data_IF_828545603076
#
_entry.id   IF_828545603076
#
_cell.length_a   1.000
_cell.length_b   1.000
_cell.length_c   1.000
_cell.angle_alpha   90.00
_cell.angle_beta   90.00
_cell.angle_gamma   90.00
#
_symmetry.space_group_name_H-M   'P 1'
#
loop_
_entity.id
_entity.type
_entity.pdbx_description
1 polymer ?
#
# COMPACT_ATOMS: atom_id res chain seq x y z
N UNK A 1 -13.86 -16.23 -4.02
CA UNK A 1 -13.39 -15.92 -2.70
C UNK A 1 -11.80 -15.09 -2.93
N UNK A 2 -12.17 -13.47 -3.81
CA UNK A 2 -11.43 -12.87 -3.64
C UNK A 2 -11.39 -11.89 -2.85
N UNK A 3 -10.99 -11.17 -1.65
CA UNK A 3 -10.75 -11.10 -0.64
C UNK A 3 -10.10 -9.92 -1.57
N UNK A 4 -10.77 -8.56 -1.74
CA UNK A 4 -10.78 -7.33 -2.11
C UNK A 4 -10.07 -6.84 -0.50
N UNK A 5 -8.58 -6.56 -0.63
CA UNK A 5 -8.14 -6.01 1.09
C UNK A 5 -9.03 -4.34 0.38
N UNK A 6 -10.30 -4.45 0.40
CA UNK A 6 -10.33 -2.95 1.18
C UNK A 6 -8.95 -2.40 2.02
N UNK A 7 -8.62 -1.69 1.50
CA UNK A 7 -7.14 -1.09 2.27
C UNK A 7 -7.43 -1.09 3.59
N UNK A 8 -6.35 -2.08 4.30
CA UNK A 8 -6.95 -2.15 5.63
C UNK A 8 -6.83 -0.32 6.12
N UNK A 9 -8.19 -0.36 6.51
CA UNK A 9 -8.53 1.44 7.40
C UNK A 9 -6.96 1.32 8.41
N UNK A 10 -7.07 2.47 8.79
CA UNK A 10 -6.14 2.40 10.23
C UNK A 10 -6.47 1.92 11.30
N UNK A 11 -6.05 1.22 11.97
CA UNK A 11 -6.75 0.51 13.43
C UNK A 11 -7.70 1.08 13.84
N UNK A 12 -8.89 1.16 14.21
CA UNK A 12 -9.86 1.89 15.10
C UNK A 12 -9.13 2.27 16.28
N UNK A 13 -9.26 3.61 16.73
CA UNK A 13 -8.85 4.26 17.84
C UNK A 13 -7.45 5.07 16.87
N UNK A 14 -6.74 4.47 15.97
CA UNK A 14 -5.31 5.55 15.70
C UNK A 14 -5.57 6.56 15.57
N UNK A 15 -6.66 7.16 14.46
CA UNK A 15 -6.32 9.02 14.05
C UNK A 15 -6.85 9.62 15.45
N UNK A 16 -7.51 8.78 16.45
CA UNK A 16 -7.41 9.25 17.57
C UNK A 16 -6.58 9.63 18.73
N UNK A 17 -5.58 8.21 18.83
CA UNK A 17 -4.59 8.17 18.95
C UNK A 17 -3.79 9.24 18.95
N UNK A 18 -3.11 9.18 17.48
CA UNK A 18 -2.37 10.20 16.85
C UNK A 18 -3.23 11.89 17.22
N UNK A 19 -4.03 12.30 17.25
CA UNK A 19 -4.72 13.34 17.99
C UNK A 19 -4.10 13.52 19.90
N UNK A 20 -3.76 12.45 19.83
CA UNK A 20 -3.69 12.87 21.73
C UNK A 20 -2.29 14.03 21.41
N UNK A 21 -2.36 15.32 22.42
CA UNK A 21 -1.73 15.73 22.77
C UNK A 21 -0.29 15.31 23.79
N UNK A 22 0.94 14.98 23.63
CA UNK A 22 1.89 14.58 23.92
C UNK A 22 1.52 14.70 25.43
N UNK A 23 1.65 13.56 26.00
CA UNK A 23 1.08 13.38 27.46
C UNK A 23 2.37 14.02 28.33
N UNK A 24 1.85 15.15 29.16
CA UNK A 24 2.79 15.66 29.48
C UNK A 24 4.15 15.28 30.04
N UNK A 25 5.25 15.58 30.02
CA UNK A 25 6.64 14.97 31.06
C UNK A 25 6.24 14.54 32.32
N UNK A 26 4.81 15.12 33.01
CA UNK A 26 4.53 15.20 34.31
C UNK A 26 3.54 13.78 34.21
N UNK A 27 3.36 12.93 32.99
CA UNK A 27 2.39 11.76 33.06
C UNK A 27 2.94 11.00 34.25
N UNK A 28 3.97 11.25 35.53
CA UNK A 28 3.76 10.26 36.55
C UNK A 28 4.83 9.23 36.04
N UNK A 29 4.61 8.63 34.44
CA UNK A 29 5.30 7.97 33.71
C UNK A 29 6.78 7.70 33.94
N UNK A 30 7.54 6.63 34.29
CA UNK A 30 8.90 6.36 34.64
C UNK A 30 9.78 6.93 33.50
N UNK A 31 11.01 7.32 33.13
CA UNK A 31 11.76 7.87 32.11
C UNK A 31 13.01 6.70 32.43
N UNK A 32 13.20 6.00 31.33
CA UNK A 32 14.20 5.28 31.54
C UNK A 32 15.56 5.13 30.32
N UNK A 33 16.99 5.53 30.80
CA UNK A 33 18.09 5.76 29.65
C UNK A 33 19.28 4.44 30.05
N UNK A 34 19.34 3.66 28.69
CA UNK A 34 20.14 2.92 28.46
C UNK A 34 21.28 2.82 29.24
N UNK A 35 21.90 3.79 28.64
CA UNK A 35 23.33 4.22 28.95
C UNK A 35 23.47 3.97 31.21
N UNK A 36 22.87 5.24 31.42
CA UNK A 36 22.20 4.88 33.15
C UNK A 36 22.05 3.61 33.38
N UNK A 37 20.96 3.29 32.82
CA UNK A 37 20.31 1.76 33.32
C UNK A 37 22.12 0.67 33.60
N UNK A 38 22.24 0.56 32.78
CA UNK A 38 23.93 -0.06 32.43
C UNK A 38 24.54 -0.10 33.44
N UNK A 39 25.22 1.66 33.34
CA UNK A 39 25.86 2.00 34.27
C UNK A 39 26.01 1.45 35.82
N UNK A 40 24.34 1.30 36.24
CA UNK A 40 23.78 1.03 37.60
C UNK A 40 23.85 -0.68 37.42
N UNK A 41 23.57 -1.39 36.63
CA UNK A 41 23.13 -3.04 36.46
C UNK A 41 25.08 -3.31 36.23
N UNK A 42 25.78 -3.06 36.03
CA UNK A 42 26.67 -3.38 35.30
C UNK A 42 28.06 -4.47 36.72
N UNK A 43 27.27 -5.41 36.72
CA UNK A 43 27.64 -6.30 38.15
C UNK A 43 29.20 -7.09 36.95
N UNK A 44 29.27 -7.20 35.94
CA UNK A 44 30.48 -8.06 35.31
C UNK A 44 29.96 -7.40 33.64
N UNK A 45 29.33 -8.12 32.80
CA UNK A 45 29.20 -7.69 31.34
C UNK A 45 28.50 -6.86 30.90
N UNK A 46 29.04 -6.16 29.65
CA UNK A 46 27.93 -5.42 29.34
C UNK A 46 26.89 -6.03 28.71
N UNK A 47 26.76 -6.80 28.14
CA UNK A 47 26.07 -8.01 27.36
C UNK A 47 24.90 -8.05 28.04
N UNK A 48 25.01 -8.99 29.61
CA UNK A 48 24.30 -8.80 30.75
C UNK A 48 23.37 -8.08 30.88
N UNK A 49 24.07 -7.03 31.52
CA UNK A 49 23.35 -5.51 31.34
C UNK A 49 22.32 -5.18 30.46
N UNK A 50 22.25 -5.41 29.37
CA UNK A 50 21.81 -4.76 27.71
C UNK A 50 20.98 -5.77 27.67
N UNK A 51 21.07 -6.81 27.90
CA UNK A 51 19.94 -7.83 28.05
C UNK A 51 19.01 -7.27 29.33
N UNK A 52 18.96 -7.16 30.39
CA UNK A 52 18.33 -7.21 31.17
C UNK A 52 17.60 -5.52 30.89
N UNK A 53 18.10 -5.01 30.34
CA UNK A 53 17.49 -3.81 29.87
C UNK A 53 16.58 -3.83 28.77
N UNK A 54 16.84 -4.52 28.22
CA UNK A 54 15.72 -4.55 26.78
C UNK A 54 14.29 -5.65 27.19
N UNK A 55 14.77 -6.58 28.41
CA UNK A 55 13.94 -7.48 29.03
C UNK A 55 13.23 -6.52 29.94
N UNK A 56 13.63 -5.97 30.71
CA UNK A 56 12.92 -4.97 31.52
C UNK A 56 12.30 -3.92 31.27
N UNK A 57 12.32 -3.04 29.61
CA UNK A 57 11.91 -2.45 28.95
C UNK A 57 10.44 -3.07 28.44
N UNK A 58 10.44 -4.53 27.58
CA UNK A 58 9.69 -4.95 27.14
C UNK A 58 8.75 -5.82 27.66
N UNK A 59 8.50 -5.85 29.03
CA UNK A 59 7.65 -6.40 29.89
C UNK A 59 6.21 -6.02 29.91
N UNK A 60 5.09 -6.59 29.71
CA UNK A 60 3.47 -6.41 28.99
C UNK A 60 3.65 -4.89 30.18
N UNK A 61 3.72 -5.09 31.46
CA UNK A 61 3.06 -4.39 32.47
C UNK A 61 4.05 -2.28 32.25
N UNK A 62 4.88 -2.49 32.10
CA UNK A 62 6.00 -1.70 31.77
C UNK A 62 5.42 -0.43 30.49
N UNK A 63 5.15 0.41 31.20
CA UNK A 63 5.30 1.81 30.79
C UNK A 63 6.05 3.20 30.74
N UNK A 64 6.58 3.60 29.65
CA UNK A 64 7.44 4.78 29.91
C UNK A 64 7.14 6.00 28.98
N UNK A 65 7.06 7.18 29.93
CA UNK A 65 7.05 8.32 29.90
C UNK A 65 7.99 8.69 28.61
N UNK A 66 9.25 8.47 28.58
CA UNK A 66 10.61 8.30 27.88
C UNK A 66 11.56 7.27 27.96
N UNK A 67 11.81 6.59 26.98
CA UNK A 67 12.56 5.29 26.43
C UNK A 67 14.15 6.20 25.59
N UNK A 68 15.36 6.34 26.24
CA UNK A 68 16.54 6.60 25.62
C UNK A 68 17.26 5.23 25.08
N UNK A 69 17.72 5.20 23.78
CA UNK A 69 18.57 3.84 23.88
C UNK A 69 19.87 4.42 23.23
N UNK A 70 20.52 4.24 24.09
CA UNK A 70 22.55 5.30 23.04
C UNK A 70 23.06 4.29 23.96
N UNK A 71 23.42 2.88 23.11
CA UNK A 71 24.57 2.28 23.36
C UNK A 71 26.10 3.13 23.13
N UNK A 72 26.68 2.78 24.14
CA UNK A 72 28.26 3.30 24.11
C UNK A 72 29.18 2.20 24.36
N UNK A 73 30.20 2.51 24.10
CA UNK A 73 31.17 1.37 24.27
C UNK A 73 31.04 0.17 23.04
N UNK A 74 31.90 -1.10 23.69
CA UNK A 74 32.04 -2.11 22.87
C UNK A 74 30.89 -2.57 22.15
N UNK A 75 29.39 -2.81 23.12
CA UNK A 75 28.27 -2.71 22.96
C UNK A 75 27.60 -2.52 21.19
N UNK A 76 28.69 -1.79 20.69
CA UNK A 76 28.25 -1.22 19.29
C UNK A 76 28.31 -1.87 18.12
N UNK A 77 28.72 -3.31 18.46
CA UNK A 77 28.90 -4.29 17.16
C UNK A 77 27.64 -4.96 17.15
N UNK A 78 26.37 -5.24 18.21
CA UNK A 78 25.47 -5.84 18.04
C UNK A 78 23.80 -5.10 17.76
N UNK A 79 22.93 -6.35 17.44
CA UNK A 79 21.79 -6.35 17.08
C UNK A 79 20.65 -5.67 18.14
N UNK A 80 21.06 -4.63 18.19
CA UNK A 80 19.24 -4.43 18.82
C UNK A 80 17.87 -5.01 18.74
N UNK A 81 17.44 -5.54 19.54
CA UNK A 81 16.27 -6.42 19.71
C UNK A 81 15.40 -5.71 20.31
N UNK A 82 14.02 -5.27 19.99
CA UNK A 82 13.00 -5.03 20.89
C UNK A 82 11.60 -5.64 20.65
N UNK A 83 11.20 -6.57 21.52
CA UNK A 83 10.18 -7.38 21.56
C UNK A 83 9.23 -7.05 22.27
N UNK A 84 7.94 -6.16 21.90
CA UNK A 84 6.86 -5.76 22.90
C UNK A 84 5.78 -6.77 22.70
N UNK A 85 5.10 -7.46 23.70
CA UNK A 85 4.18 -8.78 23.93
C UNK A 85 3.49 -8.03 22.71
N UNK A 86 2.71 -8.69 22.31
CA UNK A 86 1.83 -8.90 20.94
C UNK A 86 0.19 -8.41 22.00
N UNK A 87 -0.29 -7.51 21.77
CA UNK A 87 -1.37 -6.83 22.02
C UNK A 87 -2.63 -7.07 21.27
N UNK A 88 -3.68 -7.46 21.44
CA UNK A 88 -4.55 -7.70 20.60
C UNK A 88 -5.25 -7.10 19.95
N UNK A 89 -5.08 -7.11 18.55
CA UNK A 89 -5.22 -6.05 17.02
C UNK A 89 -6.80 -5.54 17.63
N UNK A 90 -7.68 -5.83 18.41
CA UNK A 90 -8.57 -5.60 18.43
C UNK A 90 -8.68 -4.66 19.49
N UNK A 91 -8.06 -4.52 20.45
CA UNK A 91 -7.95 -3.44 21.95
C UNK A 91 -8.06 -2.02 20.96
N UNK A 92 -8.66 -0.76 21.34
CA UNK A 92 -8.91 0.19 20.99
C UNK A 92 -7.60 0.80 21.22
N UNK A 93 -7.11 1.37 20.74
CA UNK A 93 -5.37 1.88 20.79
C UNK A 93 -5.60 3.19 21.99
N UNK A 94 -5.03 3.17 22.78
CA UNK A 94 -5.27 3.89 24.04
C UNK A 94 -4.03 4.50 24.54
N UNK A 95 -3.75 5.69 25.50
CA UNK A 95 -2.77 6.02 26.85
C UNK A 95 -2.58 4.34 27.38
N UNK A 96 -3.06 3.73 27.77
CA UNK A 96 -2.83 2.53 28.93
C UNK A 96 -1.82 1.42 27.61
N UNK A 97 -2.35 1.43 26.35
CA UNK A 97 -1.54 0.58 25.73
C UNK A 97 -0.24 0.70 24.70
N UNK A 98 -0.03 2.09 24.97
CA UNK A 98 1.09 3.17 24.92
C UNK A 98 2.21 2.52 25.38
N UNK A 99 3.42 1.63 24.57
CA UNK A 99 4.43 0.83 25.33
C UNK A 99 5.33 2.45 25.95
N UNK A 100 5.59 2.90 25.08
CA UNK A 100 6.47 4.59 25.32
C UNK A 100 6.16 5.80 24.87
N UNK A 101 5.76 6.94 25.83
CA UNK A 101 5.52 8.24 24.47
C UNK A 101 6.45 8.78 23.92
N UNK A 102 7.88 8.55 24.15
CA UNK A 102 8.91 8.68 23.30
C UNK A 102 9.97 7.90 23.55
N UNK A 103 10.23 7.64 22.39
CA UNK A 103 11.70 6.19 22.22
C UNK A 103 12.58 7.40 21.23
N UNK A 104 13.86 7.62 22.17
CA UNK A 104 14.48 7.56 21.21
C UNK A 104 15.89 6.79 21.26
N UNK A 105 16.39 6.20 19.81
CA UNK A 105 17.18 5.58 19.75
C UNK A 105 18.57 6.25 18.72
N UNK A 106 19.29 6.77 19.65
CA UNK A 106 20.63 7.24 19.56
C UNK A 106 21.86 6.47 19.47
N UNK A 107 23.04 6.73 18.64
CA UNK A 107 24.37 6.11 18.67
C UNK A 107 24.16 5.13 17.65
N UNK A 108 26.08 4.38 17.94
CA UNK A 108 26.23 2.93 16.68
C UNK A 108 25.84 2.17 16.92
N UNK A 109 25.02 1.62 15.99
CA UNK A 109 24.48 -0.03 15.81
C UNK A 109 24.16 -0.27 14.22
N UNK A 110 24.51 -1.49 14.33
CA UNK A 110 23.94 -2.37 12.92
C UNK A 110 23.04 -3.08 12.82
N UNK A 111 21.64 -3.17 13.25
CA UNK A 111 20.33 -3.50 13.54
C UNK A 111 19.64 -2.86 14.94
N UNK A 112 18.69 -2.51 14.52
CA UNK A 112 17.43 -1.93 15.22
C UNK A 112 15.97 -2.96 14.81
N UNK A 113 16.14 -3.73 15.44
CA UNK A 113 14.21 -4.18 15.07
C UNK A 113 13.85 -4.19 16.61
N UNK A 114 12.91 -3.65 15.78
CA UNK A 114 11.12 -2.92 17.29
C UNK A 114 10.00 -3.81 16.47
N UNK A 115 9.49 -4.65 17.78
CA UNK A 115 8.39 -5.74 17.20
C UNK A 115 7.43 -5.45 17.94
N UNK A 116 6.12 -5.35 17.52
CA UNK A 116 4.84 -4.36 18.02
C UNK A 116 4.89 -3.38 18.89
N UNK A 117 5.93 -2.37 19.06
CA UNK A 117 5.98 -1.76 19.65
C UNK A 117 4.55 -0.34 19.49
N UNK A 118 4.33 0.18 20.21
CA UNK A 118 3.26 0.98 20.28
C UNK A 118 3.95 2.91 21.04
N UNK A 119 3.92 3.60 19.76
CA UNK A 119 4.88 4.63 20.77
C UNK A 119 4.23 5.82 20.02
N UNK A 120 4.41 7.07 21.30
CA UNK A 120 3.90 8.72 20.78
C UNK A 120 4.73 8.89 19.85
N UNK A 121 6.19 9.27 20.13
CA UNK A 121 7.41 9.52 19.26
C UNK A 121 8.31 8.45 18.96
N UNK A 122 8.71 8.28 17.99
CA UNK A 122 9.84 7.74 17.81
C UNK A 122 11.10 8.77 17.19
N UNK A 123 11.81 8.59 17.57
CA UNK A 123 13.20 9.29 16.60
C UNK A 123 14.67 8.64 16.53
N UNK A 124 15.39 8.44 15.45
CA UNK A 124 15.76 7.64 14.71
C UNK A 124 17.53 8.19 14.84
N UNK A 125 18.49 8.31 15.37
CA UNK A 125 19.80 9.29 15.16
C UNK A 125 20.86 8.52 15.24
N UNK A 126 20.90 7.24 14.33
CA UNK A 126 22.34 6.50 14.66
C UNK A 126 23.69 7.58 14.07
N UNK A 127 24.74 7.21 14.91
CA UNK A 127 25.53 7.60 14.75
C UNK A 127 26.91 7.22 13.72
N UNK A 128 27.06 7.33 12.95
CA UNK A 128 28.11 6.47 11.81
C UNK A 128 27.30 4.86 11.07
N UNK A 129 28.49 4.76 10.10
CA UNK A 129 27.62 3.62 9.83
C UNK A 129 26.38 3.54 8.70
N UNK A 130 25.79 2.42 8.01
CA UNK A 130 24.42 2.21 7.82
C UNK A 130 23.80 1.51 8.51
N UNK A 131 23.01 1.45 9.16
CA UNK A 131 22.22 0.84 10.68
C UNK A 131 21.18 0.83 9.50
N UNK A 132 20.67 -0.89 10.01
CA UNK A 132 19.29 -1.24 9.54
C UNK A 132 18.01 -1.46 10.48
N UNK A 133 16.94 -0.67 10.30
CA UNK A 133 15.96 -0.43 11.25
C UNK A 133 14.96 -1.47 11.20
N UNK A 134 14.77 -2.11 11.25
CA UNK A 134 13.30 -2.46 11.01
C UNK A 134 11.87 -2.55 11.94
N UNK A 135 10.83 -2.26 11.49
CA UNK A 135 9.75 -1.79 12.52
C UNK A 135 8.52 -3.13 11.90
N UNK A 136 8.32 -3.87 13.28
CA UNK A 136 7.62 -4.70 12.52
C UNK A 136 6.24 -4.95 13.40
N UNK A 137 4.72 -4.77 12.99
CA UNK A 137 3.56 -4.67 13.38
C UNK A 137 4.09 -3.58 14.50
N UNK A 138 4.30 -2.08 14.66
CA UNK A 138 4.27 -1.42 14.98
C UNK A 138 3.19 -0.19 14.51
N UNK A 139 3.24 0.62 15.77
CA UNK A 139 2.39 1.70 15.19
C UNK A 139 2.82 3.01 15.98
N UNK A 140 3.43 3.73 15.20
CA UNK A 140 4.16 5.05 15.53
C UNK A 140 3.22 6.01 15.38
N UNK A 141 2.97 7.21 16.34
CA UNK A 141 2.38 7.93 16.04
C UNK A 141 3.16 9.22 15.35
N UNK A 142 4.15 9.69 15.45
CA UNK A 142 5.13 10.35 15.04
C UNK A 142 6.63 9.62 14.91
N UNK A 143 6.86 9.55 13.37
CA UNK A 143 8.51 8.51 13.33
C UNK A 143 9.31 10.10 12.69
N UNK A 144 10.54 10.18 13.45
CA UNK A 144 11.38 11.48 13.24
C UNK A 144 12.41 10.59 12.67
N UNK A 145 13.51 11.34 11.24
CA UNK A 145 14.69 10.75 11.34
C UNK A 145 15.02 11.92 10.95
N UNK A 146 15.58 12.35 11.76
CA UNK A 146 16.68 14.16 11.76
C UNK A 146 17.75 14.06 10.88
N UNK A 147 18.16 15.22 10.20
CA UNK A 147 19.44 15.60 9.18
C UNK A 147 20.58 14.75 9.61
N UNK A 148 21.77 14.70 8.72
CA UNK A 148 22.63 14.17 9.01
C UNK A 148 23.57 15.08 9.84
N UNK A 149 23.57 14.70 11.19
CA UNK A 149 24.48 15.84 12.10
C UNK A 149 25.83 15.61 11.11
N UNK A 150 26.35 16.83 10.97
CA UNK A 150 27.81 16.93 10.20
C UNK A 150 28.70 16.32 10.63
N UNK A 151 28.75 15.41 11.96
CA UNK A 151 29.73 14.97 12.08
C UNK A 151 29.89 13.23 12.29
N UNK A 152 29.12 12.49 12.03
CA UNK A 152 29.00 11.46 11.64
C UNK A 152 27.80 11.02 10.95
N UNK A 153 27.95 10.84 9.34
CA UNK A 153 26.79 11.40 8.25
C UNK A 153 26.22 9.01 8.06
N UNK A 154 25.74 9.01 8.76
CA UNK A 154 24.91 7.30 9.23
C UNK A 154 23.92 7.41 7.97
N UNK A 155 23.50 6.97 7.12
CA UNK A 155 22.47 6.43 6.37
C UNK A 155 21.75 5.72 6.93
N UNK A 156 20.48 5.41 7.14
CA UNK A 156 19.57 4.67 7.76
C UNK A 156 19.20 3.59 7.09
N UNK A 157 18.61 2.19 6.70
CA UNK A 157 17.97 1.54 5.90
C UNK A 157 17.06 1.52 6.87
N UNK A 158 15.94 1.44 6.27
CA UNK A 158 14.15 1.70 7.16
C UNK A 158 13.80 0.66 6.60
N UNK A 159 13.04 -0.44 7.34
CA UNK A 159 12.39 -1.57 7.07
C UNK A 159 10.75 -1.20 8.08
N UNK A 160 9.90 -1.20 7.21
CA UNK A 160 8.54 -1.03 7.98
C UNK A 160 8.01 -2.62 7.80
N UNK A 161 7.28 -2.98 8.49
CA UNK A 161 6.77 -4.50 7.96
C UNK A 161 5.62 -4.71 9.34
N UNK A 162 3.88 -4.33 8.29
CA UNK A 162 2.41 -4.46 9.02
C UNK A 162 2.75 -3.45 10.17
N UNK A 163 3.66 -2.30 9.96
CA UNK A 163 3.72 -1.26 10.47
C UNK A 163 2.83 0.05 10.30
N UNK A 164 2.35 0.68 10.96
CA UNK A 164 1.26 1.62 11.17
C UNK A 164 1.91 3.09 11.76
N UNK A 165 2.22 4.39 10.57
CA UNK A 165 2.93 5.26 11.39
C UNK A 165 1.59 6.69 11.14
N UNK A 166 1.65 7.41 11.90
CA UNK A 166 0.74 8.81 11.55
C UNK A 166 1.70 9.31 10.58
N UNK A 167 2.38 10.09 11.34
CA UNK A 167 3.47 11.07 10.60
C UNK A 167 4.77 10.53 10.48
N UNK A 168 5.25 10.51 9.27
CA UNK A 168 6.71 9.98 9.00
C UNK A 168 7.51 11.45 8.60
N UNK A 169 8.41 11.48 9.36
CA UNK A 169 9.45 12.67 8.96
C UNK A 169 10.83 12.57 8.41
N UNK A 170 11.14 12.91 7.44
CA UNK A 170 11.88 13.10 6.42
C UNK A 170 13.18 14.01 6.36
N UNK A 171 13.97 13.93 7.00
CA UNK A 171 15.32 14.89 6.82
C UNK A 171 16.07 14.54 5.61
N UNK A 172 16.45 15.40 4.76
CA UNK A 172 17.50 15.31 3.56
C UNK A 172 18.55 14.66 3.74
N UNK A 173 19.01 13.33 3.20
CA UNK A 173 19.90 12.21 3.00
C UNK A 173 19.91 11.31 4.10
N UNK A 174 18.54 11.49 4.84
CA UNK A 174 18.88 10.84 5.94
C UNK A 174 18.33 8.77 5.48
N UNK A 175 17.92 9.06 4.57
CA UNK A 175 17.58 7.38 4.03
C UNK A 175 18.63 7.14 2.72
N UNK A 176 19.18 5.79 3.16
CA UNK A 176 19.59 4.86 2.24
C UNK A 176 18.71 3.91 1.44
N UNK A 177 18.09 2.95 2.60
CA UNK A 177 17.29 2.27 1.25
C UNK A 177 15.67 2.38 2.27
N UNK A 178 14.58 2.60 1.71
CA UNK A 178 13.04 2.69 2.36
C UNK A 178 12.32 1.43 1.89
N UNK A 179 11.82 0.63 2.68
CA UNK A 179 10.81 -0.43 2.20
C UNK A 179 9.97 -0.33 3.36
N UNK A 180 8.31 -0.46 2.74
CA UNK A 180 7.25 -0.93 3.68
C UNK A 180 6.28 -1.73 2.92
N UNK A 181 6.20 -2.96 3.60
CA UNK A 181 5.37 -4.29 3.43
C UNK A 181 4.35 -4.10 3.81
N UNK A 182 3.24 -3.84 3.60
CA UNK A 182 1.88 -3.81 4.67
C UNK A 182 1.85 -2.78 5.62
N UNK A 183 0.85 -2.61 6.51
CA UNK A 183 0.32 -1.55 6.78
C UNK A 183 0.39 -0.43 6.87
N UNK A 184 0.59 0.96 7.09
CA UNK A 184 0.02 2.16 6.58
C UNK A 184 0.75 3.36 6.85
N UNK A 185 1.00 4.59 5.90
CA UNK A 185 1.43 5.77 6.44
C UNK A 185 0.40 6.79 6.60
N UNK A 186 0.51 7.43 7.01
CA UNK A 186 -0.85 8.82 7.33
C UNK A 186 -0.62 9.90 6.37
N UNK A 187 0.32 10.13 7.18
CA UNK A 187 0.68 11.95 6.23
C UNK A 187 2.80 11.51 6.21
N UNK A 188 3.08 11.49 5.12
CA UNK A 188 4.97 11.59 4.77
C UNK A 188 5.34 13.19 4.82
N UNK A 189 6.08 14.08 5.38
CA UNK A 189 6.34 14.88 5.32
C UNK A 189 8.01 15.16 5.26
N UNK A 190 8.23 15.32 3.80
CA UNK A 190 9.15 15.15 2.92
C UNK A 190 9.99 17.00 2.60
N UNK A 191 11.29 17.27 2.55
CA UNK A 191 11.57 18.17 2.71
C UNK A 191 11.36 18.68 0.98
N UNK A 192 11.21 19.93 0.97
CA UNK A 192 10.41 20.69 -0.42
C UNK A 192 11.38 19.82 -1.74
N UNK A 193 10.93 20.21 -2.92
CA UNK A 193 11.45 19.41 -4.19
C UNK A 193 12.67 20.13 -4.39
N UNK A 194 13.05 21.23 -3.99
CA UNK A 194 14.52 21.98 -4.18
C UNK A 194 15.30 21.54 -3.37
N UNK A 195 15.39 21.13 -2.21
CA UNK A 195 15.81 20.93 -1.46
C UNK A 195 16.53 18.92 -2.09
N UNK A 196 17.80 19.13 -1.12
CA UNK A 196 18.46 17.72 -0.67
C UNK A 196 17.16 16.78 -0.92
N UNK A 197 18.10 15.58 -1.57
CA UNK A 197 16.62 14.09 -1.78
C UNK A 197 16.87 13.75 -0.62
N UNK A 198 15.79 13.48 0.52
CA UNK A 198 15.98 12.54 1.56
C UNK A 198 16.10 10.88 1.16
N UNK A 199 16.30 10.59 0.42
CA UNK A 199 16.71 9.00 -0.04
C UNK A 199 18.05 8.66 -0.98
N UNK A 200 18.54 8.16 -0.68
CA UNK A 200 20.26 7.99 -1.95
C UNK A 200 19.77 6.95 -2.02
N UNK A 201 19.28 5.74 -1.91
CA UNK A 201 19.07 4.41 -2.60
C UNK A 201 17.85 3.96 -2.56
N UNK A 202 17.34 2.42 -2.81
CA UNK A 202 16.08 2.09 -3.09
C UNK A 202 14.71 2.04 -1.93
N UNK A 203 13.99 3.19 -3.02
CA UNK A 203 12.33 3.02 -2.05
C UNK A 203 11.38 2.02 -2.77
N UNK A 204 10.61 1.40 -1.75
CA UNK A 204 10.14 0.55 -2.38
C UNK A 204 8.21 0.29 -1.21
N UNK A 205 7.55 0.37 -1.76
CA UNK A 205 6.36 0.10 -1.38
C UNK A 205 4.97 -0.80 -1.75
N UNK A 206 5.04 -1.71 -0.93
CA UNK A 206 4.25 -3.02 -1.50
C UNK A 206 3.25 -3.19 -0.22
N UNK A 207 1.38 -3.40 -0.70
CA UNK A 207 0.46 -2.95 0.09
C UNK A 207 0.01 -2.60 1.80
N UNK A 208 1.37 -1.40 1.05
CA UNK A 208 1.06 -0.23 1.91
C UNK A 208 -0.43 0.85 2.00
N UNK A 209 -1.03 1.11 3.30
CA UNK A 209 -2.13 1.98 3.09
C UNK A 209 -1.45 3.89 2.86
N UNK A 210 -1.93 4.08 1.91
CA UNK A 210 -1.76 5.78 1.82
C UNK A 210 -2.76 6.67 1.86
N UNK A 211 -3.08 7.35 2.68
CA UNK A 211 -4.28 8.18 2.31
C UNK A 211 -4.78 8.88 1.11
N UNK A 212 -5.48 9.26 0.54
CA UNK A 212 -5.59 9.85 -0.83
C UNK A 212 -6.77 10.83 -0.12
N UNK A 213 -7.19 11.19 1.19
CA UNK A 213 -8.29 12.22 2.04
C UNK A 213 -8.50 12.03 2.91
N UNK A 214 -8.98 13.30 3.48
CA UNK A 214 -9.21 13.01 5.00
C UNK A 214 -10.63 12.77 5.55
N UNK A 215 -11.27 12.53 4.43
CA UNK A 215 -12.32 11.11 4.67
C UNK A 215 -11.47 9.61 5.20
N UNK A 216 -10.21 8.88 4.72
CA UNK A 216 -9.64 7.96 5.45
C UNK A 216 -8.65 8.21 6.55
N UNK A 217 -8.05 9.31 7.10
CA UNK A 217 -7.63 9.87 7.77
C UNK A 217 -7.57 11.04 8.19
N UNK A 218 -8.09 11.74 9.46
CA UNK A 218 -8.13 12.56 10.15
C UNK A 218 -6.69 13.88 9.50
N UNK A 219 -5.36 12.83 9.91
CA UNK A 219 -4.10 13.08 9.98
C UNK A 219 -3.34 13.72 8.04
N UNK A 220 -4.58 13.34 7.49
CA UNK A 220 -4.17 13.94 5.88
C UNK A 220 -4.25 15.04 5.53
N UNK A 221 -2.97 16.01 5.37
CA UNK A 221 -2.46 17.54 5.56
C UNK A 221 -2.35 17.56 3.42
N UNK A 222 -3.09 16.82 3.04
CA UNK A 222 -3.22 17.67 1.73
C UNK A 222 -1.98 16.84 0.60
N UNK A 223 -2.09 16.92 -0.98
CA UNK A 223 -1.87 16.51 -1.55
C UNK A 223 -0.16 17.00 -1.81
N UNK A 224 0.36 17.57 -1.54
CA UNK A 224 1.60 18.69 -1.22
C UNK A 224 2.78 17.65 -1.07
N UNK A 225 2.00 16.70 0.18
CA UNK A 225 3.59 15.94 0.28
C UNK A 225 3.77 14.33 -0.28
N UNK A 226 3.21 14.31 -1.47
CA UNK A 226 2.87 13.38 -2.68
C UNK A 226 3.28 13.99 -3.66
N UNK A 227 3.70 15.32 -4.00
CA UNK A 227 4.39 15.94 -4.87
C UNK A 227 5.79 16.23 -4.62
N UNK A 228 5.87 16.20 -3.44
CA UNK A 228 7.50 16.50 -3.04
C UNK A 228 8.27 15.38 -3.00
N UNK A 229 7.70 14.30 -2.69
CA UNK A 229 8.18 13.07 -2.49
C UNK A 229 8.05 12.28 -4.16
N UNK A 230 6.92 12.63 -5.12
CA UNK A 230 7.06 12.19 -6.39
C UNK A 230 8.46 12.86 -6.90
N UNK A 231 8.94 13.90 -6.12
CA UNK A 231 9.81 14.73 -7.16
C UNK A 231 11.15 14.25 -7.03
N UNK A 232 11.12 13.60 -5.75
CA UNK A 232 12.43 13.15 -5.08
C UNK A 232 12.39 11.73 -5.86
N UNK A 233 11.32 10.85 -5.97
CA UNK A 233 12.00 9.51 -6.63
C UNK A 233 11.58 9.77 -7.84
N UNK A 234 11.54 10.88 -8.54
CA UNK A 234 11.63 10.76 -10.08
C UNK A 234 13.25 10.98 -10.32
N UNK A 235 13.95 12.05 -9.06
CA UNK A 235 15.32 12.71 -9.23
C UNK A 235 16.21 11.30 -8.72
N UNK A 236 15.52 10.13 -8.04
CA UNK A 236 16.37 8.38 -7.76
C UNK A 236 16.24 7.90 -9.08
N UNK A 237 15.33 8.31 -10.04
CA UNK A 237 14.78 7.28 -11.04
C UNK A 237 13.98 6.01 -10.81
N UNK A 238 13.03 5.86 -9.80
CA UNK A 238 12.20 5.18 -9.20
C UNK A 238 11.08 5.84 -9.70
N UNK A 239 11.53 4.85 -11.27
CA UNK A 239 9.86 5.85 -12.35
C UNK A 239 8.66 4.56 -11.81
N UNK A 240 8.36 3.60 -11.26
CA UNK A 240 7.71 2.48 -10.08
C UNK A 240 6.96 3.74 -9.48
N UNK A 241 7.85 3.49 -8.09
CA UNK A 241 7.27 4.81 -6.71
C UNK A 241 6.71 5.76 -7.31
N UNK A 242 7.79 6.44 -8.00
CA UNK A 242 7.16 7.53 -8.68
C UNK A 242 6.05 7.72 -9.16
N UNK A 243 5.20 6.90 -10.31
CA UNK A 243 4.16 6.77 -10.82
C UNK A 243 3.23 6.64 -9.82
N UNK A 244 3.29 5.73 -8.88
CA UNK A 244 2.40 5.33 -8.05
C UNK A 244 2.12 6.96 -6.95
N UNK A 245 3.39 7.45 -6.33
CA UNK A 245 3.01 8.43 -5.89
C UNK A 245 2.26 9.58 -6.75
N UNK A 246 2.51 9.94 -7.70
CA UNK A 246 1.41 10.56 -8.84
C UNK A 246 0.29 10.42 -8.63
N UNK A 247 -0.31 8.96 -9.15
CA UNK A 247 -1.01 8.98 -8.77
C UNK A 247 -2.42 8.98 -7.50
N UNK A 248 -1.54 8.61 -6.76
CA UNK A 248 -2.26 8.84 -4.79
C UNK A 248 -2.58 10.54 -5.16
N UNK A 249 -1.28 11.26 -5.27
CA UNK A 249 -1.46 12.94 -5.73
C UNK A 249 -2.84 13.00 -6.37
N UNK A 250 -3.30 12.79 -7.35
CA UNK A 250 -3.94 13.33 -8.62
C UNK A 250 -5.74 12.50 -7.88
N UNK A 251 -5.43 11.46 -7.35
CA UNK A 251 -6.96 11.24 -6.09
C UNK A 251 -6.99 11.83 -5.07
N UNK A 252 -5.65 12.65 -4.32
CA UNK A 252 -6.27 13.03 -3.00
C UNK A 252 -6.92 14.72 -4.14
N UNK A 253 -5.96 15.51 -4.87
CA UNK A 253 -6.73 16.44 -5.52
C UNK A 253 -8.00 16.13 -5.98
N UNK A 254 -9.05 15.17 -6.27
CA UNK A 254 -10.32 14.89 -7.37
C UNK A 254 -10.96 14.17 -5.78
N UNK A 255 -10.29 14.24 -4.76
CA UNK A 255 -11.33 13.65 -3.59
C UNK A 255 -12.25 14.72 -2.83
N UNK A 256 -12.16 16.35 -3.57
CA UNK A 256 -13.29 17.09 -3.30
C UNK A 256 -14.58 16.85 -4.07
N UNK A 257 -14.04 16.51 -5.43
CA UNK A 257 -15.17 16.92 -6.37
C UNK A 257 -16.28 15.81 -5.87
N UNK A 258 -17.77 16.62 -6.42
CA UNK A 258 -19.05 16.00 -5.76
C UNK A 258 -19.53 15.50 -7.43
N UNK A 259 -20.54 14.71 -7.39
CA UNK A 259 -21.46 14.38 -8.37
C UNK A 259 -21.07 13.77 -9.34
N UNK A 260 -21.22 13.60 -10.66
CA UNK A 260 -20.84 13.06 -11.98
C UNK A 260 -19.43 13.33 -11.89
N UNK A 261 -18.52 13.72 -11.43
CA UNK A 261 -17.06 14.01 -11.36
C UNK A 261 -16.67 13.09 -10.30
N UNK A 262 -17.66 12.57 -9.28
CA UNK A 262 -17.05 11.56 -8.42
C UNK A 262 -17.24 10.40 -9.26
N UNK A 263 -18.47 10.03 -9.87
CA UNK A 263 -18.67 8.19 -10.59
C UNK A 263 -17.46 8.29 -11.52
N UNK A 264 -17.05 9.35 -12.19
CA UNK A 264 -15.61 9.29 -13.44
C UNK A 264 -14.50 9.36 -12.77
N UNK A 265 -14.35 9.27 -11.26
CA UNK A 265 -13.40 9.32 -10.57
C UNK A 265 -12.88 8.50 -9.84
N UNK A 266 -14.40 7.05 -9.42
CA UNK A 266 -14.34 6.44 -9.21
C UNK A 266 -14.13 5.11 -10.81
N UNK A 267 -14.54 5.07 -11.45
CA UNK A 267 -13.95 4.93 -13.32
C UNK A 267 -12.75 4.97 -13.11
N UNK A 268 -12.21 5.90 -13.38
CA UNK A 268 -10.82 6.46 -13.48
C UNK A 268 -10.03 5.75 -12.51
N UNK A 269 -10.43 5.75 -11.27
CA UNK A 269 -9.35 5.26 -10.33
C UNK A 269 -9.46 3.52 -10.43
N UNK A 270 -10.66 3.06 -10.73
CA UNK A 270 -10.70 1.59 -11.10
C UNK A 270 -9.61 1.17 -12.05
N UNK A 271 -9.93 2.17 -12.98
CA UNK A 271 -8.87 2.02 -14.20
C UNK A 271 -6.97 2.18 -13.77
N UNK A 272 -6.87 3.20 -13.94
CA UNK A 272 -5.63 3.89 -13.48
C UNK A 272 -4.45 3.04 -12.65
N UNK A 273 -4.76 2.18 -11.60
CA UNK A 273 -4.07 1.22 -10.88
C UNK A 273 -3.63 0.27 -12.26
N UNK A 274 -3.83 -0.23 -13.44
CA UNK A 274 -3.98 -1.25 -14.32
C UNK A 274 -2.24 -1.91 -14.65
N UNK A 275 -1.38 -0.87 -14.58
CA UNK A 275 0.19 -1.03 -14.02
C UNK A 275 0.95 -2.10 -12.87
N UNK A 276 -0.10 -1.61 -12.35
CA UNK A 276 0.19 -2.61 -10.29
C UNK A 276 0.54 -3.79 -10.46
N UNK A 277 -1.16 -4.26 -11.26
CA UNK A 277 -1.70 -5.66 -11.07
C UNK A 277 -1.95 -5.94 -12.82
N UNK A 278 -1.68 -7.47 -13.14
CA UNK A 278 -1.89 -7.77 -14.42
C UNK A 278 -3.48 -8.01 -14.49
N UNK A 279 -3.51 -8.56 -13.31
CA UNK A 279 -5.05 -9.60 -13.09
C UNK A 279 -6.16 -8.49 -13.32
N UNK A 280 -5.98 -7.12 -12.76
CA UNK A 280 -7.16 -6.34 -12.76
C UNK A 280 -7.97 -6.13 -14.23
N UNK A 281 -6.77 -5.92 -15.48
CA UNK A 281 -7.59 -6.12 -16.42
C UNK A 281 -8.37 -6.95 -17.03
N UNK A 282 -7.94 -8.40 -16.63
CA UNK A 282 -8.73 -9.95 -16.85
C UNK A 282 -9.31 -9.71 -15.91
N UNK A 283 -9.54 -9.26 -14.92
CA UNK A 283 -11.39 -9.34 -14.52
C UNK A 283 -12.22 -8.42 -14.58
N UNK A 284 -11.90 -7.34 -15.28
CA UNK A 284 -12.71 -6.37 -15.73
C UNK A 284 -13.24 -6.90 -17.37
N UNK A 285 -12.43 -7.63 -18.13
CA UNK A 285 -12.56 -8.65 -19.18
C UNK A 285 -13.44 -9.58 -18.86
N UNK A 286 -13.26 -10.22 -17.73
CA UNK A 286 -14.34 -10.93 -17.13
C UNK A 286 -15.52 -10.27 -16.92
N UNK A 287 -15.63 -9.44 -16.09
CA UNK A 287 -16.62 -8.66 -15.59
C UNK A 287 -17.55 -8.12 -16.57
N UNK A 288 -17.32 -7.75 -17.65
CA UNK A 288 -17.52 -7.11 -18.82
C UNK A 288 -18.36 -7.75 -19.65
N UNK A 289 -17.67 -9.90 -19.79
CA UNK A 289 -18.16 -10.78 -20.74
C UNK A 289 -19.30 -11.15 -19.63
N UNK A 290 -19.53 -11.37 -18.54
CA UNK A 290 -20.92 -11.58 -17.73
C UNK A 290 -21.65 -10.09 -17.46
N UNK A 291 -21.50 -9.20 -17.79
CA UNK A 291 -22.54 -8.47 -18.06
C UNK A 291 -23.33 -8.17 -19.47
N UNK A 292 -22.43 -8.45 -20.66
CA UNK A 292 -22.63 -8.67 -21.69
C UNK A 292 -23.51 -10.06 -22.22
N UNK A 293 -23.29 -11.17 -21.19
CA UNK A 293 -23.75 -12.50 -21.59
C UNK A 293 -25.41 -12.47 -20.59
N UNK A 294 -25.23 -11.45 -19.55
CA UNK A 294 -26.74 -11.30 -18.86
C UNK A 294 -27.17 -10.57 -19.78
N UNK A 295 -26.89 -9.72 -20.17
CA UNK A 295 -27.71 -8.57 -21.45
C UNK A 295 -28.40 -8.91 -22.72
N UNK A 296 -27.43 -10.17 -23.32
CA UNK A 296 -27.88 -10.71 -24.22
C UNK A 296 -29.06 -11.66 -23.80
N UNK A 297 -28.57 -12.55 -22.69
CA UNK A 297 -29.83 -13.26 -21.87
C UNK A 297 -31.15 -12.61 -22.37
N UNK A 298 -31.40 -11.53 -21.43
CA UNK A 298 -32.81 -10.60 -20.94
C UNK A 298 -32.77 -10.03 -22.52
N UNK A 299 -31.89 -9.17 -22.98
CA UNK A 299 -32.67 -8.17 -24.48
C UNK A 299 -32.22 -9.17 -25.63
N UNK A 300 -31.58 -9.70 -26.35
CA UNK A 300 -31.38 -9.96 -27.40
C UNK A 300 -30.03 -11.73 -27.11
N UNK A 301 -31.08 -12.60 -27.30
CA UNK A 301 -30.21 -14.04 -27.07
C UNK A 301 -29.70 -14.12 -28.63
N UNK A 302 -30.00 -13.09 -29.47
CA UNK A 302 -29.03 -13.37 -31.10
C UNK A 302 -29.70 -14.75 -32.00
N UNK A 303 -29.64 -14.34 -33.11
CA UNK A 303 -30.12 -15.48 -33.82
C UNK A 303 -29.01 -16.00 -34.84
N UNK A 304 -29.78 -16.86 -35.19
CA UNK A 304 -29.03 -17.88 -36.20
C UNK A 304 -28.34 -17.22 -37.57
N UNK A 305 -27.34 -17.17 -38.11
CA UNK A 305 -27.12 -16.23 -39.21
C UNK A 305 -27.37 -17.30 -40.64
N UNK A 306 -27.74 -18.82 -40.33
CA UNK A 306 -27.62 -19.77 -41.44
C UNK A 306 -29.35 -20.39 -40.86
N UNK A 307 -29.82 -21.00 -42.15
CA UNK A 307 -30.76 -21.75 -42.20
C UNK A 307 -30.81 -23.27 -41.22
N UNK A 308 -31.63 -23.48 -40.49
CA UNK A 308 -31.78 -24.56 -39.34
C UNK A 308 -31.37 -25.90 -40.16
N UNK A 309 -31.50 -26.07 -41.62
CA UNK A 309 -31.38 -27.13 -42.29
C UNK A 309 -29.42 -27.39 -42.25
N UNK A 310 -28.45 -26.58 -41.55
CA UNK A 310 -26.87 -26.11 -41.32
C UNK A 310 -26.77 -26.94 -40.17
N UNK A 311 -27.15 -27.08 -39.89
CA UNK A 311 -26.74 -27.42 -38.11
C UNK A 311 -26.98 -28.96 -37.77
N UNK A 312 -26.02 -29.61 -37.66
CA UNK A 312 -26.43 -31.20 -37.85
C UNK A 312 -25.50 -31.37 -36.43
N UNK A 313 -25.93 -31.88 -35.33
CA UNK A 313 -25.13 -32.91 -34.56
C UNK A 313 -24.81 -31.83 -32.92
N UNK A 314 -23.61 -32.07 -32.73
CA UNK A 314 -23.85 -31.20 -31.27
C UNK A 314 -24.16 -29.44 -31.20
N UNK A 315 -24.69 -28.86 -32.90
CA UNK A 315 -24.97 -27.81 -33.02
C UNK A 315 -26.31 -27.51 -33.12
N UNK A 316 -26.81 -28.68 -32.88
CA UNK A 316 -28.69 -28.54 -32.76
C UNK A 316 -28.83 -28.25 -31.72
N UNK A 317 -28.18 -28.47 -30.76
CA UNK A 317 -28.40 -27.60 -29.11
C UNK A 317 -28.98 -26.23 -29.36
N UNK A 318 -28.19 -25.25 -30.36
CA UNK A 318 -28.64 -24.03 -30.10
C UNK A 318 -29.45 -23.89 -31.35
N UNK A 319 -30.71 -24.79 -31.69
CA UNK A 319 -31.59 -24.41 -32.69
C UNK A 319 -33.14 -24.80 -30.85
N UNK A 320 -32.58 -25.56 -29.89
CA UNK A 320 -33.63 -25.51 -28.49
C UNK A 320 -33.57 -24.44 -27.76
N UNK A 321 -35.18 -23.98 -27.48
CA UNK A 321 -35.74 -23.04 -27.27
C UNK A 321 -34.95 -22.57 -25.95
N UNK A 322 -34.55 -23.64 -24.74
CA UNK A 322 -34.07 -22.74 -23.75
C UNK A 322 -32.81 -23.44 -23.48
N UNK A 323 -31.85 -24.49 -24.18
CA UNK A 323 -30.62 -24.72 -23.92
C UNK A 323 -29.90 -23.79 -24.82
N UNK A 324 -30.50 -23.17 -26.07
CA UNK A 324 -29.82 -22.58 -27.15
C UNK A 324 -30.12 -21.36 -27.28
N UNK A 325 -31.03 -20.44 -25.97
CA UNK A 325 -30.79 -19.41 -25.61
C UNK A 325 -29.96 -18.71 -24.94
N UNK A 326 -29.19 -19.72 -23.84
CA UNK A 326 -28.24 -19.57 -22.88
C UNK A 326 -26.40 -19.62 -24.12
N UNK A 327 -26.79 -20.59 -24.90
CA UNK A 327 -25.48 -20.84 -25.50
C UNK A 327 -25.16 -20.08 -26.54
N UNK A 328 -26.78 -19.31 -27.57
CA UNK A 328 -26.21 -18.42 -27.67
C UNK A 328 -25.80 -16.93 -27.10
N UNK A 329 -26.32 -16.79 -25.89
CA UNK A 329 -25.89 -15.63 -25.46
C UNK A 329 -24.44 -15.20 -24.71
N UNK A 330 -24.25 -16.88 -24.24
CA UNK A 330 -22.74 -17.28 -24.49
C UNK A 330 -21.77 -17.33 -25.22
N UNK A 331 -21.73 -17.46 -26.56
CA UNK A 331 -21.26 -17.53 -27.59
C UNK A 331 -20.77 -16.08 -28.09
N UNK A 332 -22.48 -15.06 -28.30
CA UNK A 332 -21.98 -14.01 -29.00
C UNK A 332 -21.05 -12.85 -28.65
N UNK A 333 -21.26 -12.70 -27.06
CA UNK A 333 -19.94 -12.23 -26.65
C UNK A 333 -18.43 -12.54 -26.49
N UNK A 334 -18.30 -13.79 -26.49
CA UNK A 334 -17.29 -14.27 -26.55
C UNK A 334 -16.51 -14.14 -27.92
N UNK A 335 -17.78 -14.55 -29.07
CA UNK A 335 -17.21 -13.98 -30.64
C UNK A 335 -16.50 -12.59 -30.74
N UNK A 336 -17.25 -11.68 -30.24
CA UNK A 336 -16.80 -10.29 -29.88
C UNK A 336 -15.70 -9.78 -29.14
N UNK A 337 -15.30 -11.05 -28.09
CA UNK A 337 -13.93 -10.31 -27.62
C UNK A 337 -12.66 -10.74 -28.90
N UNK A 338 -12.84 -11.77 -29.28
CA UNK A 338 -12.07 -12.31 -30.22
C UNK A 338 -11.94 -11.67 -31.66
N UNK A 339 -12.97 -10.70 -32.38
CA UNK A 339 -13.36 -10.02 -33.19
C UNK A 339 -14.47 -8.79 -33.18
N UNK A 340 -14.14 -7.49 -32.34
CA UNK A 340 -14.86 -6.62 -32.20
C UNK A 340 -15.82 -6.28 -33.71
N UNK A 341 -15.20 -5.75 -34.65
CA UNK A 341 -15.75 -5.43 -35.86
C UNK A 341 -16.24 -7.06 -37.01
N UNK A 342 -15.84 -7.91 -36.33
CA UNK A 342 -16.58 -8.97 -36.92
C UNK A 342 -18.13 -9.23 -37.00
N UNK A 343 -18.75 -8.59 -36.21
CA UNK A 343 -20.68 -8.06 -36.07
C UNK A 343 -20.92 -7.47 -37.25
N UNK A 344 -20.20 -6.35 -38.13
CA UNK A 344 -20.71 -5.86 -39.20
C UNK A 344 -20.10 -6.41 -40.89
N UNK A 345 -19.23 -7.08 -40.50
CA UNK A 345 -18.32 -7.54 -41.79
C UNK A 345 -17.84 -8.44 -41.70
N UNK A 346 -18.20 -9.58 -40.63
CA UNK A 346 -17.89 -11.07 -41.06
C UNK A 346 -19.58 -12.33 -41.33
N UNK A 347 -19.20 -12.70 -42.64
CA UNK A 347 -20.24 -13.45 -42.86
C UNK A 347 -20.06 -15.16 -42.81
N UNK A 348 -19.20 -15.43 -41.72
CA UNK A 348 -18.39 -16.63 -41.15
C UNK A 348 -18.98 -17.03 -40.29
N UNK A 349 -19.79 -16.01 -38.94
CA UNK A 349 -20.62 -16.02 -37.88
C UNK A 349 -21.58 -16.95 -38.39
N UNK A 350 -21.63 -17.58 -36.78
CA UNK A 350 -22.93 -18.38 -36.32
C UNK A 350 -23.98 -17.94 -36.01
N UNK A 351 -23.50 -16.62 -34.73
CA UNK A 351 -24.72 -16.20 -34.34
C UNK A 351 -24.65 -14.52 -35.15
N UNK A 352 -25.43 -14.00 -35.22
CA UNK A 352 -26.05 -12.48 -34.87
C UNK A 352 -27.11 -11.85 -34.35
N UNK A 353 -26.91 -10.58 -33.36
CA UNK A 353 -27.39 -9.84 -32.68
C UNK A 353 -28.39 -10.00 -33.43
N UNK A 354 -30.11 -9.66 -32.69
CA UNK A 354 -31.51 -9.72 -33.74
C UNK A 354 -31.88 -7.67 -33.73
N UNK A 355 -31.09 -7.18 -32.43
CA UNK A 355 -31.23 -5.69 -33.12
C UNK A 355 -29.78 -4.76 -32.85
N UNK A 356 -29.94 -3.96 -33.71
CA UNK A 356 -28.49 -3.04 -34.06
C UNK A 356 -28.23 -2.64 -33.27
N UNK A 357 -29.22 -2.13 -31.90
CA UNK A 357 -28.19 -2.07 -30.95
C UNK A 357 -27.36 -2.90 -29.85
N UNK A 358 -28.12 -3.96 -30.02
CA UNK A 358 -27.05 -5.47 -29.42
C UNK A 358 -26.08 -5.80 -30.18
N UNK A 359 -25.95 -5.19 -31.47
CA UNK A 359 -24.79 -5.21 -32.53
C UNK A 359 -23.71 -3.93 -32.14
N UNK A 360 -24.33 -2.71 -31.70
CA UNK A 360 -23.45 -1.54 -31.05
C UNK A 360 -22.94 -2.21 -30.18
N UNK A 361 -23.68 -2.36 -28.79
CA UNK A 361 -23.08 -2.67 -27.10
C UNK A 361 -21.99 -4.16 -27.36
N UNK A 362 -22.32 -4.73 -28.66
CA UNK A 362 -21.00 -5.83 -28.65
C UNK A 362 -20.18 -5.48 -29.33
N UNK A 363 -20.08 -4.85 -30.09
CA UNK A 363 -19.07 -4.00 -30.67
C UNK A 363 -18.08 -2.95 -30.11
N UNK A 364 -18.75 -2.41 -28.81
CA UNK A 364 -17.95 -1.59 -28.20
C UNK A 364 -17.30 -2.30 -26.82
N UNK A 365 -18.33 -3.56 -26.34
CA UNK A 365 -17.99 -4.25 -25.29
C UNK A 365 -16.65 -5.36 -26.14
N UNK A 366 -16.64 -5.33 -27.09
CA UNK A 366 -15.16 -6.34 -27.93
C UNK A 366 -13.93 -5.47 -27.94
N UNK A 367 -14.49 -4.04 -28.57
CA UNK A 367 -13.10 -3.03 -28.21
C UNK A 367 -12.62 -2.77 -27.02
N UNK A 368 -13.31 -3.17 -26.02
CA UNK A 368 -13.42 -2.19 -24.73
C UNK A 368 -12.71 -3.55 -24.04
N UNK A 369 -12.62 -4.58 -24.47
CA UNK A 369 -12.30 -6.12 -24.03
C UNK A 369 -10.77 -6.32 -24.69
N UNK A 370 -10.66 -5.82 -25.94
CA UNK A 370 -9.37 -6.05 -26.67
C UNK A 370 -8.11 -4.72 -26.53
N UNK A 371 -8.81 -3.61 -26.03
CA UNK A 371 -7.88 -2.67 -25.31
C UNK A 371 -7.55 -2.80 -24.19
N UNK A 372 -8.08 -3.47 -23.05
CA UNK A 372 -7.94 -4.40 -21.65
C UNK A 372 -7.00 -5.72 -22.05
N UNK A 373 -7.40 -6.44 -22.88
CA UNK A 373 -6.35 -7.26 -22.85
C UNK A 373 -4.95 -6.99 -23.77
N UNK A 374 -4.93 -6.01 -24.37
CA UNK A 374 -3.76 -5.04 -24.85
C UNK A 374 -2.92 -4.48 -23.51
N UNK A 375 -3.53 -3.93 -23.04
CA UNK A 375 -3.25 -3.61 -22.19
C UNK A 375 -2.89 -4.27 -20.75
N UNK A 376 -3.45 -5.43 -20.76
CA UNK A 376 -2.67 -6.92 -19.76
C UNK A 376 -1.63 -7.01 -20.22
N UNK A 377 -1.14 -7.57 -21.54
CA UNK A 377 0.01 -7.70 -22.10
C UNK A 377 0.88 -6.57 -21.57
N UNK A 378 1.02 -5.27 -21.83
CA UNK A 378 1.84 -4.60 -21.63
C UNK A 378 2.36 -3.59 -19.82
N UNK A 379 1.17 -3.99 -18.93
CA UNK A 379 1.59 -4.80 -18.11
C UNK A 379 2.63 -5.69 -17.35
N UNK A 380 2.27 -7.07 -17.87
CA UNK A 380 3.07 -7.44 -17.94
C UNK A 380 3.99 -7.97 -18.19
N UNK A 381 4.66 -7.37 -19.45
CA UNK A 381 5.72 -6.48 -20.19
C UNK A 381 6.35 -5.81 -19.53
N UNK A 382 5.69 -5.23 -18.48
CA UNK A 382 6.75 -3.90 -17.62
C UNK A 382 7.32 -4.60 -16.47
N UNK A 383 6.25 -5.47 -15.74
CA UNK A 383 6.89 -5.94 -14.92
C UNK A 383 8.50 -7.09 -15.29
N UNK A 384 7.98 -7.61 -15.99
CA UNK A 384 9.71 -8.59 -16.77
C UNK A 384 10.78 -7.53 -16.75
N UNK A 385 10.31 -6.58 -16.86
CA UNK A 385 11.45 -5.35 -17.30
C UNK A 385 12.04 -4.49 -15.95
N UNK A 386 11.74 -4.91 -15.14
CA UNK A 386 11.75 -4.36 -14.34
C UNK A 386 12.42 -5.53 -12.68
N UNK A 387 12.22 -6.64 -13.23
CA UNK A 387 12.54 -7.74 -12.38
C UNK A 387 13.73 -7.62 -13.69
#
# INVERSE_FOLDING_TARGET
>A
MLRWIRGQYFPSGFDEWCELVEASPDSGLPSLTFSKYVQEHRKGSWGAAAESFFTSVTKPETRWSYLRIDPSGDYIKHQLKLKFPEEHRTSAISTETTHAWRLSVSGIFKLLECINARVGLCSLQPIGGTPHVRLVNCMIRKLEIPAKSSIHPGEITLELDGSWIGTLVLAPGCLKNFRVTGGGIAQIECPPSDSQNPFAGEVSFKNTFVPSSSRETKLFCGPHAYRSLYAHLKKLDNSLMANLMRSRQLRSERAAEQGIANVANWIYGAFADYGMSPGKPICWVLGAYILAFVGCYNFDPGMLAKSDSFYVGAYSVLLDENGGRYTRSFLLPFHSIINPFGVFFDTRKIFVPTTGLGSMLLTLQGLFSDILLVMTALSIRRRYKAE
#
